data_IF_278379776475
#
_entry.id   IF_278379776475
#
_cell.length_a   1.000
_cell.length_b   1.000
_cell.length_c   1.000
_cell.angle_alpha   90.00
_cell.angle_beta   90.00
_cell.angle_gamma   90.00
#
_symmetry.space_group_name_H-M   'P 1'
#
loop_
_entity.id
_entity.type
_entity.pdbx_description
1 polymer ?
#
# COMPACT_ATOMS: atom_id res chain seq x y z
N UNK A 1 12.17 -4.51 17.54
CA UNK A 1 12.76 -3.65 16.68
C UNK A 1 12.28 -2.20 17.77
N UNK A 2 13.20 -1.18 18.34
CA UNK A 2 13.13 -0.67 18.98
C UNK A 2 13.16 0.93 18.79
N UNK A 3 12.92 0.68 17.09
CA UNK A 3 13.01 2.29 16.71
C UNK A 3 12.01 2.28 15.20
N UNK A 4 11.55 3.56 14.95
CA UNK A 4 10.60 4.15 14.26
C UNK A 4 11.18 3.63 12.93
N UNK A 5 12.67 4.08 12.75
CA UNK A 5 13.11 4.57 11.37
C UNK A 5 13.25 3.14 10.25
N UNK A 6 14.05 2.18 11.21
CA UNK A 6 14.45 0.76 10.82
C UNK A 6 13.11 -0.13 11.14
N UNK A 7 11.96 0.31 11.49
CA UNK A 7 10.82 0.01 11.56
C UNK A 7 9.96 -0.14 9.66
N UNK A 8 10.12 1.19 9.58
CA UNK A 8 9.61 1.44 8.10
C UNK A 8 10.50 1.63 7.00
N UNK A 9 12.22 1.77 7.11
CA UNK A 9 12.69 1.22 6.04
C UNK A 9 13.64 0.28 6.12
N UNK A 10 13.54 -0.50 6.40
CA UNK A 10 14.21 -1.87 6.54
C UNK A 10 13.41 -3.47 5.50
N UNK A 11 13.76 -3.55 5.20
CA UNK A 11 12.62 -5.06 4.56
C UNK A 11 13.25 -6.27 5.05
N UNK A 12 14.32 -6.42 6.37
CA UNK A 12 14.85 -7.69 6.74
C UNK A 12 14.48 -7.40 8.21
N UNK A 13 14.12 -9.23 8.34
CA UNK A 13 13.55 -9.32 10.19
C UNK A 13 12.14 -9.76 9.82
N UNK A 14 12.34 -9.73 11.09
CA UNK A 14 10.96 -9.79 11.40
C UNK A 14 9.85 -8.83 12.39
N UNK A 15 8.54 -8.36 12.54
CA UNK A 15 8.03 -7.76 13.30
C UNK A 15 6.52 -8.37 14.02
N UNK A 16 6.20 -8.09 15.17
CA UNK A 16 5.17 -8.43 16.23
C UNK A 16 4.01 -7.77 15.12
N UNK A 17 2.77 -8.63 15.52
CA UNK A 17 1.49 -8.10 15.45
C UNK A 17 1.42 -6.54 15.94
N UNK A 18 2.23 -6.51 16.87
CA UNK A 18 2.37 -4.65 17.30
C UNK A 18 2.60 -4.03 16.88
N UNK A 19 4.00 -4.41 16.85
CA UNK A 19 4.83 -3.81 15.80
C UNK A 19 4.53 -2.95 14.26
N UNK A 20 3.45 -3.89 13.31
CA UNK A 20 3.15 -4.03 12.18
C UNK A 20 1.85 -3.17 12.54
N UNK A 21 1.08 -3.00 13.56
CA UNK A 21 -0.33 -1.80 13.62
C UNK A 21 0.45 -0.63 13.39
N UNK A 22 1.81 -0.15 14.83
CA UNK A 22 2.39 1.06 14.12
C UNK A 22 2.82 1.28 13.21
N UNK A 23 3.17 0.45 12.79
CA UNK A 23 3.54 0.90 10.88
C UNK A 23 2.52 0.91 9.94
N UNK A 24 1.74 0.19 9.92
CA UNK A 24 0.16 0.14 9.38
C UNK A 24 -0.37 2.00 9.72
N UNK A 25 -0.18 2.29 10.43
CA UNK A 25 -1.10 3.28 11.01
C UNK A 25 -0.12 4.53 10.39
N UNK A 26 0.99 4.49 10.46
CA UNK A 26 2.02 5.81 10.43
C UNK A 26 1.70 5.71 8.91
N UNK A 27 1.93 4.81 8.04
CA UNK A 27 1.82 4.49 6.92
C UNK A 27 0.24 5.56 6.78
N UNK A 28 -0.81 4.64 7.20
CA UNK A 28 -2.35 4.95 6.82
C UNK A 28 -2.02 6.54 6.79
N UNK A 29 -2.18 7.48 8.07
CA UNK A 29 -1.98 8.64 7.96
C UNK A 29 -1.27 9.22 6.97
N UNK A 30 0.29 8.77 6.62
CA UNK A 30 1.28 9.66 5.79
C UNK A 30 0.46 9.74 4.37
N UNK A 31 -0.81 8.31 3.68
CA UNK A 31 -0.77 8.00 2.39
C UNK A 31 -2.44 9.37 2.50
N UNK A 32 -2.69 9.28 3.50
CA UNK A 32 -4.15 10.00 3.99
C UNK A 32 -3.70 11.69 3.55
N UNK A 33 -2.94 12.25 4.34
CA UNK A 33 -2.03 13.46 4.26
C UNK A 33 -1.64 14.07 3.06
N UNK A 34 -1.20 13.04 2.28
CA UNK A 34 -0.97 13.31 0.65
C UNK A 34 -2.00 13.39 -0.15
N UNK A 35 -3.16 12.42 -0.29
CA UNK A 35 -4.60 12.83 -0.90
C UNK A 35 -5.41 13.84 -0.25
N UNK A 36 -5.16 14.17 0.57
CA UNK A 36 -5.57 15.92 1.45
C UNK A 36 -4.71 16.85 0.86
N UNK A 37 -3.42 16.47 0.25
CA UNK A 37 -2.96 17.63 -0.18
C UNK A 37 -2.32 17.86 -1.59
N UNK A 38 -2.66 17.07 -2.25
CA UNK A 38 -2.20 16.80 -3.41
C UNK A 38 -4.00 16.41 -4.01
N UNK A 39 -4.60 15.88 -3.63
CA UNK A 39 -5.98 15.03 -4.40
C UNK A 39 -6.75 15.62 -3.56
N UNK A 40 -7.67 16.52 -2.85
CA UNK A 40 -8.68 16.93 -2.04
C UNK A 40 -10.01 16.18 -2.42
N UNK A 41 -9.88 16.72 -3.84
CA UNK A 41 -11.44 16.19 -4.55
C UNK A 41 -11.65 14.83 -4.68
N UNK A 42 -10.47 14.12 -5.03
CA UNK A 42 -10.93 12.54 -4.39
C UNK A 42 -11.88 11.78 -3.06
N UNK A 43 -12.07 12.80 -2.20
CA UNK A 43 -12.49 12.50 -1.13
C UNK A 43 -13.87 13.32 -1.15
N UNK A 44 -14.13 14.16 -2.21
CA UNK A 44 -15.49 15.17 -1.94
C UNK A 44 -15.96 14.93 -3.58
N UNK A 45 -15.94 14.82 -4.10
CA UNK A 45 -16.22 14.62 -5.70
C UNK A 45 -17.00 13.55 -5.77
N UNK A 46 -18.43 13.61 -6.30
CA UNK A 46 -19.52 12.87 -6.75
C UNK A 46 -18.90 11.99 -8.07
N UNK A 47 -17.68 12.43 -8.58
CA UNK A 47 -17.81 12.16 -10.23
C UNK A 47 -16.20 11.53 -9.98
N UNK A 48 -15.65 10.19 -10.27
CA UNK A 48 -14.68 9.90 -11.05
C UNK A 48 -13.33 10.68 -11.03
N UNK A 49 -12.58 11.16 -10.07
CA UNK A 49 -11.22 12.20 -10.31
C UNK A 49 -10.34 11.90 -10.84
N UNK A 50 -9.40 11.92 -12.12
CA UNK A 50 -8.54 11.47 -12.63
C UNK A 50 -7.03 11.71 -11.71
N UNK A 51 -6.65 10.42 -11.13
CA UNK A 51 -4.91 10.67 -10.24
C UNK A 51 -4.19 11.97 -10.40
N UNK A 52 -3.65 12.39 -9.84
CA UNK A 52 -3.07 13.55 -10.15
C UNK A 52 -1.77 12.92 -9.64
N UNK A 53 -0.46 13.60 -10.55
CA UNK A 53 1.16 12.72 -10.64
C UNK A 53 1.58 12.98 -8.93
N UNK A 54 1.64 14.36 -8.39
CA UNK A 54 2.14 14.28 -7.09
C UNK A 54 1.39 13.82 -6.10
N UNK A 55 0.43 13.78 -6.13
CA UNK A 55 -0.41 12.52 -5.16
C UNK A 55 -0.18 11.33 -5.50
N UNK A 56 0.25 10.69 -6.71
CA UNK A 56 0.46 9.28 -7.01
C UNK A 56 2.23 9.10 -6.45
N UNK A 57 3.36 10.35 -7.00
CA UNK A 57 4.37 10.25 -6.36
C UNK A 57 4.62 10.13 -4.88
N UNK A 58 3.31 10.68 -4.61
CA UNK A 58 3.55 10.55 -2.82
C UNK A 58 3.20 9.00 -2.66
N UNK A 59 1.97 8.88 -2.87
CA UNK A 59 1.83 7.56 -2.61
C UNK A 59 3.09 6.55 -2.67
N UNK A 60 3.41 6.47 -3.84
CA UNK A 60 4.71 5.41 -4.01
C UNK A 60 5.87 5.66 -3.26
N UNK A 61 5.93 6.79 -2.62
CA UNK A 61 6.88 7.16 -1.15
C UNK A 61 6.47 6.24 -0.30
N UNK A 62 4.78 6.34 0.46
CA UNK A 62 4.56 5.73 1.28
C UNK A 62 4.43 4.25 0.90
N UNK A 63 4.04 3.57 -0.52
CA UNK A 63 4.45 2.23 -0.84
C UNK A 63 5.54 1.33 0.15
N UNK A 64 6.97 2.11 0.00
CA UNK A 64 8.37 1.68 0.16
C UNK A 64 7.87 1.31 1.75
N UNK A 65 7.34 2.27 3.00
CA UNK A 65 6.69 1.68 4.00
C UNK A 65 6.21 0.52 4.44
N UNK A 66 5.06 1.06 3.54
CA UNK A 66 4.03 -0.36 3.34
C UNK A 66 4.51 -1.63 2.95
N UNK A 67 5.24 -2.14 2.16
CA UNK A 67 6.02 -2.99 2.21
C UNK A 67 6.92 -3.42 2.37
N UNK A 68 7.81 -2.51 3.02
CA UNK A 68 8.97 -2.84 4.33
C UNK A 68 8.45 -3.45 5.69
N UNK A 69 7.02 -2.92 6.05
CA UNK A 69 6.16 -3.93 6.99
C UNK A 69 5.58 -4.93 6.64
N UNK A 70 5.01 -4.87 5.38
CA UNK A 70 4.92 -6.38 4.86
C UNK A 70 5.15 -7.66 4.83
N UNK A 71 6.54 -7.06 4.35
CA UNK A 71 7.69 -8.01 3.88
C UNK A 71 8.27 -8.77 5.23
N UNK A 72 8.41 -7.73 6.60
CA UNK A 72 8.68 -8.50 7.78
C UNK A 72 7.04 -9.15 8.11
N UNK A 73 6.74 -8.57 8.24
CA UNK A 73 5.41 -9.41 8.78
C UNK A 73 4.91 -10.78 8.43
N UNK A 74 5.10 -11.11 6.89
CA UNK A 74 5.22 -11.91 6.65
C UNK A 74 6.13 -12.95 6.77
N UNK A 75 7.64 -12.36 7.06
CA UNK A 75 8.71 -13.45 7.69
C UNK A 75 8.34 -13.85 8.85
N UNK A 76 7.98 -12.60 9.81
CA UNK A 76 7.19 -13.32 10.73
C UNK A 76 6.59 -14.65 10.99
N UNK A 77 5.88 -14.23 9.92
CA UNK A 77 4.48 -15.69 9.59
C UNK A 77 5.21 -16.85 9.22
N UNK A 78 6.62 -16.94 8.68
CA UNK A 78 7.19 -18.13 8.02
C UNK A 78 6.36 -18.22 6.61
N UNK A 79 5.85 -16.81 5.91
CA UNK A 79 5.58 -17.13 4.67
C UNK A 79 6.65 -17.08 3.59
N UNK A 80 6.17 -17.01 2.46
CA UNK A 80 7.20 -16.55 1.60
C UNK A 80 7.51 -15.44 1.63
N UNK A 81 9.09 -14.81 1.52
CA UNK A 81 9.20 -13.32 1.48
C UNK A 81 9.04 -12.63 0.77
N UNK A 82 9.12 -13.12 -0.72
CA UNK A 82 8.53 -12.43 -1.81
C UNK A 82 7.17 -12.28 -1.50
N UNK A 83 6.08 -12.17 -1.15
CA UNK A 83 5.19 -12.07 -1.24
C UNK A 83 4.99 -10.66 -0.54
N UNK A 84 5.89 -10.00 0.32
CA UNK A 84 5.73 -8.88 0.52
C UNK A 84 6.26 -8.01 -0.75
N UNK A 85 7.16 -8.39 -1.60
CA UNK A 85 7.26 -7.66 -2.53
C UNK A 85 6.88 -7.77 -3.80
N UNK A 86 5.92 -8.74 -3.68
CA UNK A 86 5.02 -8.73 -4.49
C UNK A 86 3.28 -7.72 -4.43
N UNK A 87 3.65 -7.77 -3.05
CA UNK A 87 2.44 -6.33 -2.70
C UNK A 87 3.10 -5.10 -2.90
N UNK A 88 4.50 -5.13 -2.77
CA UNK A 88 5.28 -3.55 -3.24
C UNK A 88 4.63 -3.67 -4.94
N UNK A 89 4.83 -4.51 -5.89
CA UNK A 89 5.20 -4.30 -7.36
C UNK A 89 3.24 -4.21 -7.68
N UNK A 90 2.91 -5.07 -7.22
CA UNK A 90 1.29 -4.46 -7.47
C UNK A 90 0.85 -3.40 -6.65
N UNK A 91 1.12 -2.78 -5.76
CA UNK A 91 0.79 -1.58 -4.97
C UNK A 91 1.57 -0.38 -6.18
N UNK A 92 2.22 -0.76 -6.85
CA UNK A 92 2.67 0.30 -8.45
C UNK A 92 2.23 0.28 -9.25
N UNK A 93 1.50 -0.87 -9.28
CA UNK A 93 0.83 -1.34 -10.58
C UNK A 93 -1.12 -0.57 -10.06
N UNK A 94 -1.56 -0.21 -8.61
CA UNK A 94 -2.28 0.46 -8.89
C UNK A 94 -2.14 1.54 -8.66
N UNK A 95 -1.28 2.12 -8.53
CA UNK A 95 -1.37 3.76 -8.29
C UNK A 95 -0.86 4.60 -9.57
N UNK A 96 0.19 3.45 -10.60
CA UNK A 96 0.35 4.30 -11.91
C UNK A 96 -0.51 3.75 -12.75
N UNK A 97 -1.36 2.47 -12.93
CA UNK A 97 -1.90 2.12 -14.08
C UNK A 97 -3.07 3.23 -14.36
N UNK A 98 -3.49 3.61 -13.31
CA UNK A 98 -5.06 4.79 -13.69
C UNK A 98 -4.73 5.82 -14.86
N UNK A 99 -2.77 6.07 -14.50
CA UNK A 99 -2.50 7.55 -15.36
C UNK A 99 -2.19 6.99 -16.76
N UNK A 100 -2.75 5.57 -17.50
CA UNK A 100 -2.73 5.38 -18.60
C UNK A 100 -3.59 4.68 -18.95
N UNK A 101 -5.41 5.01 -18.38
CA UNK A 101 -6.56 5.03 -18.39
C UNK A 101 -6.61 3.55 -18.31
N UNK A 102 -6.11 2.75 -17.75
CA UNK A 102 -6.73 1.89 -16.98
C UNK A 102 -7.90 1.79 -15.71
N UNK A 103 -9.29 1.33 -15.67
CA UNK A 103 -9.86 1.37 -14.59
C UNK A 103 -9.11 0.78 -13.27
N UNK A 104 -9.29 0.88 -12.50
CA UNK A 104 -9.39 0.05 -11.11
C UNK A 104 -11.02 -0.02 -10.66
N UNK A 105 -11.22 -0.86 -11.19
CA UNK A 105 -13.06 -1.10 -10.66
C UNK A 105 -12.93 -2.72 -9.99
N UNK A 106 -13.12 -2.31 -8.36
CA UNK A 106 -12.92 -3.72 -8.22
C UNK A 106 -14.22 -4.60 -8.48
N UNK A 107 -15.29 -4.28 -8.66
CA UNK A 107 -16.97 -5.04 -9.51
C UNK A 107 -16.29 -5.63 -11.05
N UNK A 108 -15.67 -4.69 -11.49
CA UNK A 108 -15.53 -5.02 -13.02
C UNK A 108 -14.69 -6.53 -13.36
N UNK A 109 -14.51 -7.37 -13.93
CA UNK A 109 -13.97 -8.37 -14.95
C UNK A 109 -12.48 -8.17 -15.18
N UNK A 110 -11.79 -7.25 -15.12
CA UNK A 110 -10.36 -6.79 -15.23
C UNK A 110 -9.02 -6.95 -14.48
N UNK A 111 -7.87 -6.46 -15.02
CA UNK A 111 -6.86 -6.57 -14.19
C UNK A 111 -6.41 -5.85 -12.69
N UNK A 112 -7.55 -4.85 -13.11
CA UNK A 112 -7.69 -3.67 -12.09
C UNK A 112 -8.03 -4.62 -10.79
N UNK A 113 -9.39 -4.92 -11.34
CA UNK A 113 -10.02 -5.75 -9.90
C UNK A 113 -9.10 -6.81 -9.06
N UNK A 114 -8.63 -8.19 -10.23
CA UNK A 114 -7.69 -8.78 -9.61
C UNK A 114 -6.55 -8.24 -8.61
N UNK A 115 -5.44 -7.30 -9.65
CA UNK A 115 -4.79 -6.79 -8.44
C UNK A 115 -5.42 -6.36 -7.15
N UNK A 116 -6.53 -5.15 -7.14
CA UNK A 116 -7.22 -4.34 -5.85
C UNK A 116 -7.52 -5.85 -4.98
N UNK A 117 -7.81 -7.03 -5.99
CA UNK A 117 -8.31 -8.14 -4.68
C UNK A 117 -7.30 -8.89 -4.09
N UNK A 118 -5.87 -9.32 -4.82
CA UNK A 118 -5.03 -9.72 -4.14
C UNK A 118 -4.01 -8.87 -3.11
N UNK A 119 -4.09 -7.61 -3.57
CA UNK A 119 -3.74 -6.74 -2.37
C UNK A 119 -4.20 -6.63 -1.02
N UNK A 120 -5.64 -6.41 -1.19
CA UNK A 120 -6.88 -6.69 0.00
C UNK A 120 -6.79 -7.50 0.54
N UNK A 121 -6.38 -9.29 -0.29
CA UNK A 121 -5.88 -10.03 0.48
C UNK A 121 -4.90 -10.42 1.32
N UNK A 122 -3.44 -9.57 0.47
CA UNK A 122 -2.51 -9.10 1.16
C UNK A 122 -2.43 -8.67 2.57
N UNK A 123 -3.22 -7.36 2.46
CA UNK A 123 -3.79 -6.89 3.93
C UNK A 123 -4.38 -7.51 5.08
N UNK A 124 -5.50 -8.49 4.55
CA UNK A 124 -6.14 -9.28 5.33
C UNK A 124 -4.92 -10.35 6.34
N UNK A 125 -4.53 -10.78 5.35
CA UNK A 125 -3.28 -11.61 5.79
C UNK A 125 -1.99 -11.29 6.60
N UNK A 126 -2.24 -9.65 6.78
CA UNK A 126 -0.82 -9.29 7.16
C UNK A 126 -1.79 -9.05 8.47
N UNK A 127 -3.15 -8.57 8.68
CA UNK A 127 -3.75 -8.28 9.95
C UNK A 127 -4.03 -9.76 11.16
N UNK A 128 -4.26 -10.80 10.00
CA UNK A 128 -5.06 -11.83 11.04
C UNK A 128 -3.88 -12.94 11.68
#
# INVERSE_FOLDING_TARGET
MNTIIPLLTTFTGRISRREWWIGFVIVLIGSIAGTLLFNPEMLTSEVVVPPQWPDTIWQLAWLVPATAITVKRFNDRNWPWWLGYAFGVLGVFLYVAPHFGMVIDPEAAGVGAIVFWILLAAVVAAVV
#
